data_IF_247557174712
#
_entry.id   IF_247557174712
#
_cell.length_a   1.000
_cell.length_b   1.000
_cell.length_c   1.000
_cell.angle_alpha   90.00
_cell.angle_beta   90.00
_cell.angle_gamma   90.00
#
_symmetry.space_group_name_H-M   'P 1'
#
loop_
_entity.id
_entity.type
_entity.pdbx_description
1 polymer ?
#
# COMPACT_ATOMS: atom_id res chain seq x y z
N UNK A 1 -6.40 8.89 10.58
CA UNK A 1 -5.49 8.05 9.81
C UNK A 1 -4.23 7.98 9.75
N UNK A 2 -3.82 6.87 9.96
CA UNK A 2 -1.92 6.98 9.96
C UNK A 2 -1.54 6.36 8.37
N UNK A 3 -0.40 6.78 8.07
CA UNK A 3 -0.07 6.05 6.72
C UNK A 3 1.77 6.27 6.91
N UNK A 4 2.16 4.26 6.51
CA UNK A 4 3.58 4.36 6.92
C UNK A 4 4.03 3.53 6.11
N UNK A 5 5.23 3.88 5.53
CA UNK A 5 6.38 3.04 4.41
C UNK A 5 6.80 1.71 5.48
N UNK A 6 6.31 0.80 5.72
CA UNK A 6 6.79 -0.20 6.94
C UNK A 6 8.45 -1.12 6.43
N UNK A 7 8.13 -1.31 5.02
CA UNK A 7 9.59 -2.83 4.96
C UNK A 7 9.52 -2.54 3.20
N UNK A 8 10.91 -2.08 2.97
CA UNK A 8 11.45 -2.07 1.55
C UNK A 8 12.07 -3.61 1.49
N UNK A 9 11.81 -4.54 0.56
CA UNK A 9 12.44 -5.96 0.17
C UNK A 9 13.19 -6.24 -0.78
N UNK A 10 14.22 -6.46 -1.12
CA UNK A 10 14.81 -6.84 -1.91
C UNK A 10 14.68 -8.26 -2.47
N UNK A 11 14.24 -8.22 -3.93
CA UNK A 11 13.99 -9.43 -4.22
C UNK A 11 14.54 -9.80 -5.20
N UNK A 12 15.64 -11.02 -5.73
CA UNK A 12 16.08 -11.60 -6.83
C UNK A 12 15.36 -11.97 -7.91
N UNK A 13 15.02 -11.70 -9.11
CA UNK A 13 14.66 -11.95 -9.82
C UNK A 13 15.31 -13.78 -10.20
N UNK A 14 14.79 -15.06 -9.92
CA UNK A 14 15.38 -15.90 -10.38
C UNK A 14 15.75 -16.38 -12.08
N UNK A 15 15.50 -15.45 -12.85
CA UNK A 15 15.12 -15.81 -14.07
C UNK A 15 16.56 -14.95 -14.92
N UNK A 16 16.07 -13.56 -14.61
CA UNK A 16 17.28 -12.39 -14.89
C UNK A 16 18.44 -11.88 -14.48
N UNK A 17 18.04 -12.61 -12.90
CA UNK A 17 19.25 -11.96 -12.00
C UNK A 17 19.14 -10.68 -11.12
N UNK A 18 18.29 -9.89 -11.69
CA UNK A 18 17.72 -8.52 -11.48
C UNK A 18 16.86 -8.70 -10.06
N UNK A 19 18.18 -7.31 -9.28
CA UNK A 19 17.48 -7.28 -7.75
C UNK A 19 16.40 -5.56 -8.40
N UNK A 20 14.87 -6.46 -7.70
CA UNK A 20 14.26 -5.52 -7.51
C UNK A 20 13.61 -4.95 -6.02
N UNK A 21 13.47 -3.56 -5.85
CA UNK A 21 13.27 -3.45 -4.37
C UNK A 21 11.73 -3.20 -4.53
N UNK A 22 10.56 -3.99 -3.54
CA UNK A 22 9.18 -4.14 -3.05
C UNK A 22 8.83 -3.24 -2.53
N UNK A 23 8.45 -1.85 -2.09
CA UNK A 23 7.78 -1.30 -0.92
C UNK A 23 6.59 -1.70 -0.66
N UNK A 24 6.55 -1.51 0.54
CA UNK A 24 4.97 -1.66 1.36
C UNK A 24 5.06 -0.70 2.05
N UNK A 25 3.63 -0.11 1.66
CA UNK A 25 3.09 1.24 2.32
C UNK A 25 1.82 0.02 2.88
N UNK A 26 1.50 1.22 4.40
CA UNK A 26 0.46 0.80 5.09
C UNK A 26 -0.55 1.64 5.38
N UNK A 27 -1.51 2.17 5.32
CA UNK A 27 -2.60 2.77 5.93
C UNK A 27 -3.69 1.75 6.90
N UNK A 28 -3.37 2.81 8.02
CA UNK A 28 -4.53 2.42 9.38
C UNK A 28 -5.21 3.26 9.58
N UNK A 29 -6.66 2.76 9.51
CA UNK A 29 -7.65 3.64 9.85
C UNK A 29 -7.87 3.76 11.62
N UNK A 30 -7.74 4.80 12.51
CA UNK A 30 -7.39 4.68 13.49
C UNK A 30 -8.96 4.60 14.79
N UNK A 31 -9.48 4.36 13.58
CA UNK A 31 -11.17 4.40 14.77
C UNK A 31 -11.18 2.94 14.81
N UNK A 32 -11.05 1.79 13.59
CA UNK A 32 -11.56 0.54 13.63
C UNK A 32 -9.98 -0.49 13.49
N UNK A 33 -8.98 0.48 13.17
CA UNK A 33 -7.29 -0.57 13.34
C UNK A 33 -7.88 -1.19 11.62
N UNK A 34 -8.65 -1.18 11.01
CA UNK A 34 -8.20 -1.59 9.97
C UNK A 34 -7.27 -1.33 9.24
N UNK A 35 -6.76 -1.89 8.36
CA UNK A 35 -5.10 -1.75 7.85
C UNK A 35 -5.41 -2.00 6.11
N UNK A 36 -5.11 -1.17 5.74
CA UNK A 36 -4.55 -1.47 4.26
C UNK A 36 -3.24 -1.32 3.81
N UNK A 37 -2.69 -2.19 2.48
CA UNK A 37 -1.89 -2.77 2.15
C UNK A 37 -1.09 -2.94 0.79
N UNK A 38 -0.71 -1.75 0.26
CA UNK A 38 -0.32 -1.32 -1.14
C UNK A 38 1.41 -1.80 -1.32
N UNK A 39 1.41 -2.06 -2.47
CA UNK A 39 2.78 -3.18 -2.98
C UNK A 39 3.22 -2.37 -3.99
N UNK A 40 4.27 -1.62 -4.55
CA UNK A 40 4.78 -1.35 -5.53
C UNK A 40 6.24 -1.12 -5.46
N UNK A 41 7.00 -1.14 -6.85
CA UNK A 41 8.51 -1.48 -7.02
C UNK A 41 8.91 0.30 -6.57
N UNK A 42 7.99 1.31 -6.26
CA UNK A 42 8.69 2.83 -6.90
C UNK A 42 7.79 3.28 -5.55
N UNK A 43 8.67 4.18 -4.46
CA UNK A 43 8.27 4.97 -3.41
C UNK A 43 7.66 6.08 -4.32
N UNK A 44 6.46 6.37 -5.00
CA UNK A 44 6.23 7.67 -5.42
C UNK A 44 5.20 8.30 -4.45
N UNK A 45 4.65 9.23 -4.99
CA UNK A 45 3.05 9.84 -4.91
C UNK A 45 2.38 9.62 -4.97
N UNK A 46 2.27 9.13 -6.47
CA UNK A 46 0.99 8.35 -6.90
C UNK A 46 0.21 7.37 -6.18
N UNK A 47 1.74 6.50 -6.01
CA UNK A 47 1.20 5.01 -5.14
C UNK A 47 0.50 5.10 -3.74
N UNK A 48 0.63 6.56 -3.15
CA UNK A 48 0.22 7.06 -1.72
C UNK A 48 -1.38 7.60 -2.07
N UNK A 49 -1.53 8.12 -3.02
CA UNK A 49 -2.93 8.97 -3.42
C UNK A 49 -3.52 7.55 -3.91
N UNK A 50 -3.16 6.62 -4.78
CA UNK A 50 -4.13 5.31 -5.10
C UNK A 50 -4.59 4.64 -3.91
N UNK A 51 -3.59 4.16 -2.89
CA UNK A 51 -4.12 3.52 -1.89
C UNK A 51 -4.91 4.81 -1.02
N UNK A 52 -4.85 5.99 -1.14
CA UNK A 52 -6.46 6.38 -0.31
C UNK A 52 -7.50 6.50 -1.42
N UNK A 53 -7.37 6.56 -2.53
CA UNK A 53 -8.64 6.64 -3.30
C UNK A 53 -9.70 4.77 -2.99
N UNK A 54 -8.49 3.62 -3.11
CA UNK A 54 -8.76 2.52 -2.97
C UNK A 54 -9.67 2.51 -1.39
N UNK A 55 -9.09 3.13 -0.70
CA UNK A 55 -9.76 2.77 1.06
C UNK A 55 -11.15 3.47 1.51
N UNK A 56 -11.16 4.83 0.18
CA UNK A 56 -12.18 5.73 -0.08
C UNK A 56 -13.67 4.94 -0.21
N UNK A 57 -13.15 4.25 -1.36
CA UNK A 57 -13.72 3.74 -2.57
C UNK A 57 -14.56 2.17 -1.52
N UNK A 58 -13.63 2.07 -1.11
CA UNK A 58 -14.27 0.50 0.13
C UNK A 58 -14.88 1.38 0.92
N UNK A 59 -15.09 2.01 1.54
CA UNK A 59 -15.52 2.90 3.09
C UNK A 59 -16.91 3.17 2.92
N UNK A 60 -16.92 3.87 1.54
CA UNK A 60 -18.59 4.11 0.94
C UNK A 60 -19.08 2.93 0.44
N UNK A 61 -19.10 1.90 -0.14
CA UNK A 61 -19.28 0.71 -0.30
C UNK A 61 -19.98 0.15 1.13
N UNK A 62 -19.19 0.24 2.11
CA UNK A 62 -19.67 -0.24 3.43
C UNK A 62 -20.75 0.52 4.30
N UNK A 63 -20.91 1.54 3.98
CA UNK A 63 -21.86 2.98 4.44
C UNK A 63 -22.84 2.79 3.35
N UNK A 64 -22.89 2.10 2.03
CA UNK A 64 -24.42 2.42 1.64
C UNK A 64 -25.29 1.44 1.64
N UNK A 65 -24.28 -0.02 2.17
CA UNK A 65 -24.70 -1.01 2.66
C UNK A 65 -25.64 -1.18 4.30
#
# INVERSE_FOLDING_TARGET
MQIDWKESILFVLSDTGEIIEVNILVGVLGYSRYKMYKVSFLKTRTVLMSLLEDGNLVLSNNLAE
#
